data_IF_736954421086
#
_entry.id   IF_736954421086
#
_cell.length_a   1.000
_cell.length_b   1.000
_cell.length_c   1.000
_cell.angle_alpha   90.00
_cell.angle_beta   90.00
_cell.angle_gamma   90.00
#
_symmetry.space_group_name_H-M   'P 1'
#
loop_
_entity.id
_entity.type
_entity.pdbx_description
1 polymer ?
#
# COMPACT_ATOMS: atom_id res chain seq x y z
N UNK A 1 -13.85 2.09 -5.90
CA UNK A 1 -13.08 2.89 -5.34
C UNK A 1 -12.95 1.52 -4.12
N UNK A 2 -11.85 0.61 -4.03
CA UNK A 2 -11.41 -0.52 -3.40
C UNK A 2 -10.19 -0.45 -2.73
N UNK A 3 -10.08 -0.93 -1.62
CA UNK A 3 -8.51 -0.70 -1.26
C UNK A 3 -8.12 -1.76 -1.09
N UNK A 4 -6.64 -2.17 -1.89
CA UNK A 4 -5.71 -3.60 -1.82
C UNK A 4 -4.48 -2.75 -0.36
N UNK A 5 -4.30 -3.84 -0.19
CA UNK A 5 -2.95 -3.72 0.94
C UNK A 5 -2.09 -4.84 0.54
N UNK A 6 -0.98 -4.47 0.14
CA UNK A 6 0.68 -5.46 0.45
C UNK A 6 0.69 -5.60 1.74
N UNK A 7 0.65 -6.65 2.08
CA UNK A 7 0.58 -6.95 3.45
C UNK A 7 2.10 -7.70 3.92
N UNK A 8 2.40 -8.08 3.37
CA UNK A 8 3.88 -8.67 3.51
C UNK A 8 4.70 -7.26 4.48
N UNK A 9 4.92 -6.12 3.80
CA UNK A 9 5.53 -5.27 4.71
C UNK A 9 4.86 -4.27 5.11
N UNK A 10 3.19 -4.26 5.38
CA UNK A 10 2.49 -3.00 5.81
C UNK A 10 2.24 -3.62 7.00
N UNK A 11 3.12 -2.15 8.19
CA UNK A 11 2.88 -2.18 9.70
C UNK A 11 1.26 -2.56 10.39
N UNK A 12 1.28 -3.42 11.38
CA UNK A 12 0.34 -4.01 12.02
C UNK A 12 -0.79 -2.46 12.25
N UNK A 13 0.28 -1.74 12.52
CA UNK A 13 -1.19 -0.44 13.03
C UNK A 13 -1.79 0.65 11.88
N UNK A 14 -1.21 0.02 10.56
CA UNK A 14 -1.44 0.65 9.54
C UNK A 14 -3.19 -0.28 8.83
N UNK A 15 -2.72 -1.66 9.13
CA UNK A 15 -3.78 -2.28 9.05
C UNK A 15 -4.89 -2.10 9.65
N UNK A 16 -4.62 -2.11 11.17
CA UNK A 16 -5.68 -1.70 11.97
C UNK A 16 -6.58 0.00 11.95
N UNK A 17 -5.65 0.90 11.80
CA UNK A 17 -6.64 1.97 10.65
C UNK A 17 -7.47 1.91 9.86
N UNK A 18 -6.78 1.00 8.70
CA UNK A 18 -7.99 0.28 7.19
C UNK A 18 -8.59 -0.55 7.65
N UNK A 19 -9.06 -1.57 8.86
CA UNK A 19 -10.19 -1.83 9.15
C UNK A 19 -11.18 -1.13 9.90
N UNK A 20 -10.92 0.01 10.37
CA UNK A 20 -11.97 0.88 10.86
C UNK A 20 -12.42 1.90 9.88
N UNK A 21 -11.42 1.66 9.09
CA UNK A 21 -12.01 2.96 7.59
C UNK A 21 -13.06 1.71 6.78
N UNK A 22 -12.64 0.40 6.61
CA UNK A 22 -13.23 -0.35 6.10
C UNK A 22 -15.09 -0.96 6.43
N UNK A 23 -15.00 -0.74 7.93
CA UNK A 23 -16.21 -0.70 8.51
C UNK A 23 -16.96 0.37 8.26
N UNK A 24 -16.36 1.53 9.17
CA UNK A 24 -16.81 2.87 9.59
C UNK A 24 -17.46 3.47 7.79
N UNK A 25 -17.28 2.89 6.72
CA UNK A 25 -17.36 3.74 4.80
C UNK A 25 -17.80 2.78 4.11
N UNK A 26 -18.26 1.44 5.13
CA UNK A 26 -18.79 0.34 4.25
C UNK A 26 -17.83 -0.09 2.80
N UNK A 27 -16.56 -0.09 3.36
CA UNK A 27 -15.51 -0.33 1.85
C UNK A 27 -14.66 -1.13 2.13
N UNK A 28 -14.47 -1.71 0.70
CA UNK A 28 -14.02 -3.49 0.73
C UNK A 28 -12.49 -3.44 1.14
N UNK A 29 -11.65 -3.80 1.87
CA UNK A 29 -10.67 -3.39 1.70
C UNK A 29 -10.02 -5.02 1.88
N UNK A 30 -8.79 -5.40 0.67
CA UNK A 30 -8.27 -6.60 0.62
C UNK A 30 -7.25 -6.75 0.55
N UNK A 31 -6.09 -7.31 1.57
CA UNK A 31 -5.41 -7.80 2.15
C UNK A 31 -4.38 -8.77 1.45
N UNK A 32 -3.16 -8.54 0.76
CA UNK A 32 -3.02 -9.65 -0.05
C UNK A 32 -1.33 -10.14 0.50
N UNK A 33 -0.80 -10.97 0.78
CA UNK A 33 -0.28 -11.76 1.39
C UNK A 33 0.30 -13.22 0.88
N UNK A 34 1.88 -13.51 0.75
CA UNK A 34 1.87 -14.36 -0.26
C UNK A 34 1.85 -15.84 1.56
N UNK A 35 1.87 -15.37 2.46
CA UNK A 35 1.35 -15.96 4.18
C UNK A 35 -0.08 -15.66 4.24
N UNK A 36 -0.89 -17.03 5.21
CA UNK A 36 -1.63 -16.72 6.01
C UNK A 36 -1.69 -15.83 7.03
N UNK A 37 -2.95 -14.46 6.75
CA UNK A 37 -3.22 -13.91 7.52
C UNK A 37 -4.30 -13.78 8.03
N UNK A 38 -4.64 -13.75 9.94
CA UNK A 38 -5.95 -13.62 10.50
C UNK A 38 -6.17 -11.54 10.26
N UNK A 39 -7.41 -11.73 9.70
CA UNK A 39 -8.12 -10.41 9.78
C UNK A 39 -9.78 -10.11 10.62
N UNK A 40 -9.94 -9.41 10.85
CA UNK A 40 -11.07 -8.94 11.58
C UNK A 40 -12.04 -9.70 10.90
N UNK A 41 -13.64 -10.27 11.34
CA UNK A 41 -14.60 -10.85 11.19
C UNK A 41 -15.38 -9.81 10.65
N UNK A 42 -15.17 -9.80 9.21
CA UNK A 42 -15.80 -8.19 8.77
C UNK A 42 -16.77 -8.70 7.30
N UNK A 43 -17.92 -7.61 7.03
CA UNK A 43 -17.60 -8.20 5.46
C UNK A 43 -17.24 -7.54 4.60
N UNK A 44 -16.58 -6.20 4.73
CA UNK A 44 -15.33 -5.20 4.17
C UNK A 44 -14.25 -5.91 3.94
N UNK A 45 -13.97 -6.77 5.14
CA UNK A 45 -12.21 -6.73 5.17
C UNK A 45 -11.81 -8.32 4.57
N UNK A 46 -11.45 -8.51 3.41
CA UNK A 46 -10.67 -10.08 3.34
C UNK A 46 -9.51 -10.38 3.17
N UNK A 47 -8.73 -11.45 3.21
CA UNK A 47 -7.46 -11.68 2.83
C UNK A 47 -7.54 -12.18 2.13
N UNK A 48 -6.39 -12.12 0.98
CA UNK A 48 -6.57 -12.80 0.16
C UNK A 48 -4.86 -13.42 -0.15
N UNK A 49 -5.02 -14.94 -0.36
CA UNK A 49 -3.16 -15.47 -0.08
C UNK A 49 -3.18 -16.24 -1.47
N UNK A 50 -1.80 -15.80 -1.80
CA UNK A 50 -1.36 -16.05 -2.89
C UNK A 50 -0.20 -16.99 -2.81
N UNK A 51 0.23 -17.59 -4.15
CA UNK A 51 1.50 -18.61 -3.61
C UNK A 51 3.16 -17.49 -3.30
N UNK A 52 4.12 -18.77 -2.55
CA UNK A 52 5.14 -18.26 -2.15
C UNK A 52 5.75 -17.59 -3.07
N UNK A 53 6.63 -16.34 -3.50
CA UNK A 53 7.43 -15.98 -4.56
C UNK A 53 7.77 -14.75 -4.40
N UNK A 54 8.75 -14.21 -4.99
CA UNK A 54 8.86 -12.38 -5.14
C UNK A 54 7.74 -12.01 -5.74
N UNK A 55 7.45 -10.88 -5.72
CA UNK A 55 6.64 -10.20 -6.71
C UNK A 55 5.18 -10.27 -6.91
N UNK A 56 4.84 -11.96 -6.25
CA UNK A 56 3.33 -12.70 -6.28
C UNK A 56 2.51 -12.16 -6.10
N UNK A 57 2.19 -11.21 -4.98
CA UNK A 57 1.39 -10.44 -4.09
C UNK A 57 1.23 -9.68 -5.02
N UNK A 58 2.22 -8.59 -5.45
CA UNK A 58 1.88 -7.31 -6.46
C UNK A 58 1.96 -7.48 -7.58
N UNK A 59 2.03 -8.81 -8.69
CA UNK A 59 1.01 -8.59 -9.66
C UNK A 59 -0.32 -9.31 -9.12
N UNK A 60 -0.76 -9.96 -8.37
CA UNK A 60 -2.08 -10.96 -8.63
C UNK A 60 -2.65 -9.05 -7.70
N UNK A 61 -2.56 -8.09 -6.86
CA UNK A 61 -2.94 -6.82 -6.87
C UNK A 61 -3.36 -6.27 -7.88
N UNK A 62 -2.09 -6.06 -8.98
CA UNK A 62 -1.95 -4.94 -10.00
C UNK A 62 -3.17 -6.03 -11.30
N UNK A 63 -3.11 -7.54 -11.09
CA UNK A 63 -3.91 -8.15 -11.71
C UNK A 63 -5.56 -7.55 -11.35
N UNK A 64 -6.00 -7.87 -10.53
CA UNK A 64 -6.95 -7.35 -10.30
C UNK A 64 -8.06 -5.98 -9.99
N UNK A 65 -6.93 -4.91 -9.60
CA UNK A 65 -6.61 -3.53 -9.41
C UNK A 65 -7.90 -2.87 -10.89
N UNK A 66 -8.75 -2.64 -10.13
CA UNK A 66 -9.09 -1.46 -11.48
C UNK A 66 -9.00 0.04 -11.17
N UNK A 67 -8.84 0.79 -12.33
CA UNK A 67 -8.60 2.08 -12.37
C UNK A 67 -9.66 3.46 -11.03
N UNK A 68 -8.85 4.15 -10.53
CA UNK A 68 -9.54 4.95 -9.40
C UNK A 68 -9.54 4.02 -8.07
N UNK A 69 -9.24 2.62 -8.05
CA UNK A 69 -8.34 1.84 -6.62
C UNK A 69 -7.87 2.62 -5.96
N UNK A 70 -7.92 2.21 -4.41
CA UNK A 70 -6.32 2.82 -3.46
C UNK A 70 -5.30 1.97 -3.25
N UNK A 71 -4.04 1.86 -3.53
CA UNK A 71 -2.83 0.37 -2.81
C UNK A 71 -2.49 0.95 -1.92
N UNK A 72 -2.15 0.51 -1.03
CA UNK A 72 -1.06 1.04 0.14
C UNK A 72 -0.20 -0.26 -0.05
N UNK A 73 0.97 0.49 -0.58
CA UNK A 73 2.28 -0.06 -0.35
C UNK A 73 3.49 0.19 0.22
N UNK A 74 4.41 0.22 0.57
CA UNK A 74 5.96 0.86 0.76
C UNK A 74 6.39 0.39 -0.44
N UNK A 75 6.35 -0.53 -1.97
CA UNK A 75 6.63 -0.66 -2.64
C UNK A 75 6.91 -0.09 -3.87
N UNK A 76 8.07 0.60 -4.09
CA UNK A 76 7.72 1.21 -5.37
C UNK A 76 7.71 1.17 -6.56
N UNK A 77 8.11 -0.47 -7.14
CA UNK A 77 7.71 -1.03 -8.54
C UNK A 77 6.60 -1.02 -8.25
N UNK A 78 5.84 -2.04 -7.55
CA UNK A 78 4.66 -1.72 -6.92
C UNK A 78 3.66 -1.00 -7.29
N UNK A 79 4.14 0.45 -6.51
CA UNK A 79 3.37 1.70 -6.92
C UNK A 79 3.37 2.33 -8.14
N UNK A 80 4.55 2.18 -9.12
CA UNK A 80 4.79 2.27 -10.14
C UNK A 80 3.46 1.83 -11.21
N UNK A 81 3.53 0.29 -11.27
CA UNK A 81 2.78 -0.54 -11.80
C UNK A 81 1.10 0.00 -11.36
N UNK A 82 0.55 0.76 -10.16
CA UNK A 82 -0.79 1.23 -9.70
C UNK A 82 -1.03 2.11 -10.79
N UNK A 83 0.05 3.26 -10.66
CA UNK A 83 -0.11 4.65 -10.90
C UNK A 83 -0.73 4.10 -12.75
N UNK A 84 0.48 3.23 -13.07
CA UNK A 84 0.79 2.95 -14.45
C UNK A 84 -1.37 2.77 -15.14
N UNK A 85 -1.89 1.77 -14.04
CA UNK A 85 -3.36 1.18 -14.21
C UNK A 85 -4.27 2.10 -14.06
N UNK A 86 -3.94 3.61 -13.36
CA UNK A 86 -4.41 4.69 -12.77
C UNK A 86 -4.98 4.52 -11.57
N UNK A 87 -4.77 3.95 -11.53
CA UNK A 87 -5.05 3.32 -9.32
C UNK A 87 -4.00 4.64 -8.68
N UNK A 88 -4.30 4.74 -7.25
CA UNK A 88 -3.49 5.36 -6.43
C UNK A 88 -2.84 4.64 -5.43
N UNK A 89 -1.98 5.01 -5.36
CA UNK A 89 -0.42 4.52 -4.22
C UNK A 89 -0.28 5.28 -3.37
N UNK A 90 -0.70 4.68 -1.97
CA UNK A 90 -0.40 5.40 -0.52
C UNK A 90 0.63 4.22 0.20
N UNK A 91 2.31 5.35 0.14
CA UNK A 91 2.44 4.66 1.46
C UNK A 91 2.47 4.37 2.68
N UNK A 92 3.27 3.51 3.74
CA UNK A 92 2.36 3.09 4.87
C UNK A 92 2.74 4.57 5.70
N UNK A 93 3.90 5.26 5.57
CA UNK A 93 4.12 6.33 5.80
C UNK A 93 3.24 7.63 5.78
N UNK A 94 2.68 7.67 4.55
CA UNK A 94 1.54 9.05 4.76
C UNK A 94 1.55 9.94 3.07
N UNK A 95 2.97 8.94 2.56
CA UNK A 95 2.73 9.78 1.77
C UNK A 95 2.17 9.46 0.05
N UNK A 96 1.58 9.80 -0.49
CA UNK A 96 1.01 9.51 -1.91
C UNK A 96 2.16 9.30 -2.71
N UNK A 97 2.58 8.19 -3.95
CA UNK A 97 2.96 8.33 -5.15
C UNK A 97 2.64 8.75 -6.20
N UNK A 98 3.04 9.38 -7.20
CA UNK A 98 2.63 9.86 -8.18
C UNK A 98 3.27 10.21 -9.16
N UNK A 99 3.32 10.30 -10.17
CA UNK A 99 3.67 10.47 -11.96
C UNK A 99 5.26 11.59 -11.60
N UNK A 100 4.74 12.78 -10.67
CA UNK A 100 6.20 13.84 -10.41
C UNK A 100 6.48 12.82 -9.67
N UNK A 101 6.49 11.94 -8.95
CA UNK A 101 7.42 11.32 -7.67
C UNK A 101 8.28 10.03 -8.26
N UNK A 102 7.32 9.18 -8.77
CA UNK A 102 7.64 8.14 -9.01
C UNK A 102 8.83 7.36 -9.78
N UNK A 103 9.26 8.19 -10.87
CA UNK A 103 10.86 8.12 -11.64
C UNK A 103 11.63 8.72 -10.72
N UNK A 104 11.75 9.37 -10.07
CA UNK A 104 13.14 9.69 -8.81
C UNK A 104 12.81 8.25 -8.00
N UNK A 105 11.97 8.06 -7.16
CA UNK A 105 11.90 6.93 -6.78
C UNK A 105 12.38 5.66 -6.92
N UNK A 106 12.29 5.64 -8.26
CA UNK A 106 12.47 4.00 -8.62
C UNK A 106 14.10 3.91 -9.31
N UNK A 107 14.36 5.65 -9.44
CA UNK A 107 15.94 5.74 -9.81
C UNK A 107 16.74 5.27 -8.76
N UNK A 108 16.46 6.40 -7.47
CA UNK A 108 16.97 6.36 -6.26
C UNK A 108 17.37 4.19 -5.64
N UNK A 109 16.02 3.99 -5.99
CA UNK A 109 16.20 2.53 -5.63
C UNK A 109 16.81 1.89 -6.47
N UNK A 110 17.28 1.57 -7.56
CA UNK A 110 17.99 1.24 -8.16
C UNK A 110 19.50 1.74 -8.06
N UNK A 111 19.65 2.86 -7.87
CA UNK A 111 20.93 3.27 -7.01
C UNK A 111 21.42 2.57 -5.85
N UNK A 112 20.67 2.42 -5.03
CA UNK A 112 20.67 1.92 -3.49
C UNK A 112 20.80 0.43 -3.61
N UNK A 113 19.99 -0.44 -4.31
CA UNK A 113 20.17 -1.28 -4.61
C UNK A 113 21.89 -1.66 -5.58
N UNK A 114 22.34 -1.19 -6.45
CA UNK A 114 23.86 -1.48 -6.91
C UNK A 114 24.57 -1.13 -6.01
N UNK A 115 24.45 0.06 -4.96
CA UNK A 115 25.27 0.09 -3.50
C UNK A 115 25.49 -1.59 -3.31
N UNK A 116 24.33 -1.70 -2.67
CA UNK A 116 24.64 -2.91 -1.86
C UNK A 116 25.16 -4.10 -2.51
N UNK A 117 24.75 -4.28 -3.70
CA UNK A 117 25.21 -5.01 -4.32
C UNK A 117 26.96 -4.96 -4.46
N UNK A 118 27.68 -3.91 -4.49
CA UNK A 118 28.61 -3.66 -4.42
C UNK A 118 29.36 -3.48 -2.69
N UNK A 119 28.20 -4.19 -2.11
CA UNK A 119 29.29 -4.02 -0.71
C UNK A 119 29.14 -3.00 0.25
N UNK A 120 28.61 -2.01 -0.27
CA UNK A 120 28.30 -0.68 0.39
C UNK A 120 26.88 -0.57 1.47
N UNK A 121 27.47 -0.49 2.71
CA UNK A 121 26.34 -0.56 3.75
C UNK A 121 25.34 0.93 3.36
N UNK A 122 23.71 0.84 2.58
CA UNK A 122 23.92 1.95 2.83
C UNK A 122 22.41 2.29 3.74
N UNK A 123 22.58 1.35 5.07
CA UNK A 123 21.58 1.34 6.13
C UNK A 123 20.32 0.40 5.43
N UNK A 124 19.27 0.41 6.62
CA UNK A 124 17.85 0.07 5.75
C UNK A 124 16.89 1.49 6.03
N UNK A 125 15.78 1.28 5.81
CA UNK A 125 14.74 2.66 5.97
C UNK A 125 14.84 2.74 7.36
N UNK A 126 14.34 3.91 7.84
CA UNK A 126 14.09 4.45 9.01
C UNK A 126 13.04 3.43 9.71
N UNK A 127 13.35 3.70 10.97
CA UNK A 127 11.96 2.84 11.75
C UNK A 127 10.47 3.59 11.48
N UNK A 128 9.47 2.92 11.51
CA UNK A 128 8.19 3.34 11.50
C UNK A 128 8.13 3.40 12.74
N UNK A 129 7.25 5.01 12.78
CA UNK A 129 7.35 5.76 13.86
C UNK A 129 5.33 6.19 14.03
N UNK A 130 5.50 7.03 15.34
CA UNK A 130 3.73 7.38 15.86
C UNK A 130 3.60 8.58 14.82
N UNK A 131 4.88 9.46 13.94
CA UNK A 131 4.33 10.37 13.22
C UNK A 131 3.57 9.94 11.88
N UNK A 132 4.72 8.88 11.17
CA UNK A 132 4.22 8.42 10.35
C UNK A 132 2.85 7.75 10.17
N UNK A 133 2.34 6.91 11.35
CA UNK A 133 1.08 6.62 11.86
C UNK A 133 0.28 7.56 11.49
N UNK A 134 0.06 8.60 11.73
CA UNK A 134 -0.92 10.01 11.97
C UNK A 134 -0.55 10.94 10.40
N UNK A 135 0.71 10.77 9.65
CA UNK A 135 0.64 11.14 8.66
C UNK A 135 -0.71 9.98 7.47
N UNK A 136 -0.23 8.86 7.51
CA UNK A 136 -0.99 7.80 6.88
C UNK A 136 -2.51 8.33 7.22
N UNK A 137 -3.19 8.31 8.33
CA UNK A 137 -3.96 8.24 8.98
C UNK A 137 -4.71 9.36 8.52
N UNK A 138 -3.84 11.31 8.30
CA UNK A 138 -4.35 12.29 7.88
C UNK A 138 -4.59 12.44 6.25
N UNK A 139 -3.41 11.77 5.26
CA UNK A 139 -3.52 11.41 4.03
C UNK A 139 -4.41 10.16 3.86
N UNK A 140 -4.46 9.45 4.10
CA UNK A 140 -5.69 8.41 3.71
C UNK A 140 -7.13 9.30 3.71
N UNK A 141 -7.71 9.59 5.17
CA UNK A 141 -8.96 10.62 5.18
C UNK A 141 -9.08 11.62 4.46
N UNK A 142 -7.91 12.31 3.60
CA UNK A 142 -7.86 13.66 3.23
C UNK A 142 -8.47 12.64 1.18
N UNK A 143 -7.85 11.92 1.27
CA UNK A 143 -8.04 10.97 -0.26
C UNK A 143 -9.59 10.48 0.25
N UNK A 144 -10.17 9.54 1.14
CA UNK A 144 -11.37 8.97 1.18
C UNK A 144 -12.48 10.22 0.84
N UNK A 145 -11.96 11.11 1.73
CA UNK A 145 -13.31 12.29 1.68
C UNK A 145 -13.48 12.88 -0.04
N UNK A 146 -12.50 12.88 -0.50
CA UNK A 146 -12.57 13.28 -2.37
C UNK A 146 -12.90 12.53 -3.13
N UNK A 147 -13.14 11.03 -3.10
CA UNK A 147 -13.61 10.43 -3.99
C UNK A 147 -14.76 9.61 -3.50
N UNK A 148 -14.69 9.54 -2.14
CA UNK A 148 -16.11 8.25 -1.72
C UNK A 148 -17.37 9.72 -1.18
N UNK A 149 -18.62 9.50 -2.17
CA UNK A 149 -19.38 10.39 -1.93
C UNK A 149 -19.77 9.93 -0.35
N UNK A 150 -20.19 10.88 0.34
CA UNK A 150 -21.06 9.94 1.43
C UNK A 150 -22.49 9.91 1.15
N UNK A 151 -22.66 9.00 1.15
CA UNK A 151 -24.65 8.65 1.28
C UNK A 151 -24.78 8.66 2.62
N UNK A 152 -26.03 10.06 1.99
CA UNK A 152 -26.56 10.77 2.98
C UNK A 152 -27.90 10.23 3.16
#
# INVERSE_FOLDING_TARGET
>A
MRIWVDADACPGVIKEILYRVAERLEMEVTLVANKLMRVPGSRFVRALQVPNGADVADAEIVRLLDAGDLVVTGDVPLASDVLAKGGFALNPRGEFYTDANIAQMLTMRKFMEELRQNGVDTGGPAPFNQADQRNFANALDRHLSRHVKRTT
#
